data_IF_674680882068
#
_entry.id   IF_674680882068
#
_cell.length_a   1.000
_cell.length_b   1.000
_cell.length_c   1.000
_cell.angle_alpha   90.00
_cell.angle_beta   90.00
_cell.angle_gamma   90.00
#
_symmetry.space_group_name_H-M   'P 1'
#
loop_
_entity.id
_entity.type
_entity.pdbx_description
1 polymer ?
#
# COMPACT_ATOMS: atom_id res chain seq x y z
N UNK A 1 31.91 -24.52 -36.29
CA UNK A 1 32.02 -23.36 -35.14
C UNK A 1 31.34 -24.59 -34.41
N UNK A 2 31.80 -25.57 -33.44
CA UNK A 2 31.40 -26.82 -32.53
C UNK A 2 31.24 -25.08 -31.14
N UNK A 3 29.60 -25.25 -31.06
CA UNK A 3 29.40 -24.86 -30.10
C UNK A 3 29.91 -25.63 -28.73
N UNK A 4 30.60 -24.83 -27.90
CA UNK A 4 31.35 -25.51 -26.74
C UNK A 4 30.55 -25.64 -25.74
N UNK A 5 30.28 -26.37 -25.33
CA UNK A 5 29.01 -26.52 -23.70
C UNK A 5 29.63 -26.15 -22.77
N UNK A 6 31.12 -25.97 -22.30
CA UNK A 6 31.50 -24.85 -21.30
C UNK A 6 30.76 -23.94 -21.52
N UNK A 7 30.61 -23.67 -22.26
CA UNK A 7 30.48 -21.52 -22.75
C UNK A 7 29.07 -21.70 -22.18
N UNK A 8 27.72 -22.60 -22.80
CA UNK A 8 26.81 -22.83 -22.11
C UNK A 8 26.02 -22.72 -20.69
N UNK A 9 27.39 -23.87 -19.80
CA UNK A 9 27.14 -23.70 -18.68
C UNK A 9 27.81 -22.65 -18.01
N UNK A 10 28.93 -22.23 -18.32
CA UNK A 10 29.11 -20.48 -17.88
C UNK A 10 27.97 -19.65 -17.75
N UNK A 11 27.12 -19.43 -18.59
CA UNK A 11 25.65 -18.34 -18.74
C UNK A 11 24.78 -19.00 -18.11
N UNK A 12 24.79 -20.34 -17.91
CA UNK A 12 23.59 -21.21 -16.91
C UNK A 12 23.96 -20.38 -15.95
N UNK A 13 25.28 -20.71 -15.02
CA UNK A 13 25.48 -20.64 -13.55
C UNK A 13 25.72 -18.80 -13.32
N UNK A 14 25.75 -18.28 -14.25
CA UNK A 14 25.53 -16.38 -14.28
C UNK A 14 24.09 -16.56 -14.55
N UNK A 15 23.75 -16.56 -15.04
CA UNK A 15 22.16 -16.42 -15.11
C UNK A 15 21.10 -17.23 -14.04
N UNK A 16 21.87 -18.77 -13.17
CA UNK A 16 21.06 -19.05 -12.18
C UNK A 16 21.75 -17.91 -11.21
N UNK A 17 22.68 -17.43 -10.87
CA UNK A 17 23.51 -16.36 -10.11
C UNK A 17 22.57 -15.20 -9.92
N UNK A 18 22.68 -14.82 -10.86
CA UNK A 18 21.62 -14.15 -11.80
C UNK A 18 20.49 -13.44 -10.81
N UNK A 19 19.86 -14.44 -11.02
CA UNK A 19 18.30 -15.07 -10.87
C UNK A 19 18.10 -15.71 -9.09
N UNK A 20 19.09 -15.84 -8.73
CA UNK A 20 19.32 -16.24 -7.40
C UNK A 20 19.76 -14.60 -6.36
N UNK A 21 20.01 -14.11 -6.99
CA UNK A 21 20.83 -12.60 -7.01
C UNK A 21 19.34 -12.18 -6.50
N UNK A 22 18.30 -11.65 -7.70
CA UNK A 22 17.62 -10.99 -7.63
C UNK A 22 16.38 -12.00 -6.97
N UNK A 23 16.06 -13.43 -6.58
CA UNK A 23 15.08 -13.53 -5.47
C UNK A 23 15.46 -13.32 -4.12
N UNK A 24 17.16 -13.28 -4.07
CA UNK A 24 17.81 -12.46 -2.72
C UNK A 24 17.72 -11.00 -2.87
N UNK A 25 17.20 -10.48 -3.45
CA UNK A 25 16.79 -8.78 -3.62
C UNK A 25 15.35 -8.60 -3.42
N UNK A 26 14.47 -9.65 -3.58
CA UNK A 26 13.22 -9.86 -2.98
C UNK A 26 12.36 -9.98 -4.15
N UNK A 27 12.39 -10.60 -5.63
CA UNK A 27 11.88 -11.10 -6.85
C UNK A 27 10.39 -10.16 -7.41
N UNK A 28 10.60 -10.56 -7.84
CA UNK A 28 9.02 -9.66 -8.89
C UNK A 28 7.80 -10.04 -8.20
N UNK A 29 7.78 -10.76 -7.75
CA UNK A 29 6.01 -11.39 -6.63
C UNK A 29 5.71 -10.19 -5.69
N UNK A 30 7.02 -9.57 -5.26
CA UNK A 30 6.95 -9.00 -3.80
C UNK A 30 6.34 -7.64 -4.39
N UNK A 31 7.12 -7.23 -5.32
CA UNK A 31 6.68 -5.52 -5.96
C UNK A 31 5.63 -5.27 -5.98
N UNK A 32 4.90 -5.98 -6.94
CA UNK A 32 3.75 -6.02 -7.71
C UNK A 32 1.93 -5.86 -6.68
N UNK A 33 2.42 -6.94 -5.38
CA UNK A 33 1.78 -7.26 -4.59
C UNK A 33 1.26 -6.39 -4.05
N UNK A 34 0.04 -5.60 -3.61
CA UNK A 34 -0.55 -4.81 -2.54
C UNK A 34 -0.46 -5.61 -1.01
N UNK A 35 0.58 -5.12 -0.15
CA UNK A 35 0.61 -5.51 1.24
C UNK A 35 -0.45 -5.82 2.17
N UNK A 36 -1.65 -4.89 1.48
CA UNK A 36 -3.12 -5.19 2.32
C UNK A 36 -4.24 -4.92 1.77
N UNK A 37 -5.46 -5.69 2.24
CA UNK A 37 -6.78 -5.71 1.50
C UNK A 37 -7.36 -3.96 1.44
N UNK A 38 -6.91 -3.21 2.22
CA UNK A 38 -6.98 -2.02 2.62
C UNK A 38 -6.23 -0.85 1.46
N UNK A 39 -5.07 -1.33 1.41
CA UNK A 39 -3.91 -0.56 0.44
C UNK A 39 -4.76 -1.29 -1.06
N UNK A 40 -4.72 -2.15 -1.60
CA UNK A 40 -5.77 -2.82 -2.55
C UNK A 40 -6.51 -2.06 -3.22
N UNK A 41 -8.06 -1.78 -1.79
CA UNK A 41 -8.83 -1.05 -2.16
C UNK A 41 -8.97 0.64 -2.60
N UNK A 42 -8.15 1.40 -1.88
CA UNK A 42 -7.43 2.21 -2.04
C UNK A 42 -6.66 2.56 -3.48
N UNK A 43 -5.71 1.92 -3.79
CA UNK A 43 -5.47 1.48 -5.32
C UNK A 43 -6.27 1.35 -6.28
N UNK A 44 -7.55 0.35 -6.28
CA UNK A 44 -8.59 -0.14 -7.30
C UNK A 44 -9.95 1.30 -7.17
N UNK A 45 -9.80 2.27 -5.98
CA UNK A 45 -10.72 3.00 -6.14
C UNK A 45 -10.28 4.26 -6.71
N UNK A 46 -8.88 4.72 -6.59
CA UNK A 46 -8.04 5.31 -7.81
C UNK A 46 -8.33 4.96 -8.97
N UNK A 47 -8.14 3.54 -9.15
CA UNK A 47 -8.49 3.24 -10.59
C UNK A 47 -10.18 3.37 -11.13
N UNK A 48 -10.58 3.22 -10.21
CA UNK A 48 -12.09 3.52 -10.45
C UNK A 48 -12.02 4.85 -10.82
N UNK A 49 -11.92 6.03 -10.25
CA UNK A 49 -11.88 7.48 -10.72
C UNK A 49 -11.35 7.72 -12.19
N UNK A 50 -10.23 6.67 -12.33
CA UNK A 50 -9.01 7.04 -13.56
C UNK A 50 -10.28 6.79 -14.95
N UNK A 51 -11.17 4.89 -14.43
CA UNK A 51 -11.67 4.47 -15.52
C UNK A 51 -12.89 5.24 -15.91
N UNK A 52 -13.33 6.16 -15.11
CA UNK A 52 -14.52 6.67 -14.78
C UNK A 52 -14.49 7.91 -15.66
N UNK A 53 -13.49 8.95 -15.67
CA UNK A 53 -13.07 10.37 -16.17
C UNK A 53 -12.53 9.50 -17.75
N UNK A 54 -12.10 8.63 -17.81
CA UNK A 54 -11.54 7.90 -19.19
C UNK A 54 -12.77 7.60 -19.95
N UNK A 55 -13.80 7.13 -19.14
CA UNK A 55 -15.47 6.49 -19.95
C UNK A 55 -15.73 8.08 -19.99
N UNK A 56 -16.06 9.01 -19.40
CA UNK A 56 -16.13 10.30 -19.69
C UNK A 56 -15.46 11.56 -20.69
N UNK A 57 -14.71 10.92 -21.29
CA UNK A 57 -13.66 11.81 -21.75
C UNK A 57 -14.03 10.89 -23.79
N UNK A 58 -14.17 10.10 -23.31
CA UNK A 58 -14.60 8.76 -24.50
C UNK A 58 -16.14 9.31 -24.91
N UNK A 59 -16.94 10.14 -24.06
CA UNK A 59 -18.46 10.34 -24.52
C UNK A 59 -18.14 11.56 -24.65
N UNK A 60 -17.82 12.71 -24.19
CA UNK A 60 -17.14 13.87 -24.41
C UNK A 60 -16.92 14.02 -26.16
N UNK A 61 -15.66 12.90 -26.37
CA UNK A 61 -15.06 13.03 -27.73
C UNK A 61 -16.15 12.84 -28.67
N UNK A 62 -16.67 11.64 -28.44
CA UNK A 62 -17.62 11.06 -29.54
C UNK A 62 -18.92 11.93 -29.76
N UNK A 63 -19.75 13.08 -28.84
CA UNK A 63 -19.93 14.04 -28.45
C UNK A 63 -19.85 15.42 -29.76
N UNK A 64 -18.14 15.73 -29.37
CA UNK A 64 -17.39 16.29 -30.47
C UNK A 64 -17.43 16.31 -31.77
N UNK A 65 -17.18 14.85 -32.12
CA UNK A 65 -17.15 14.72 -33.82
C UNK A 65 -18.46 13.82 -33.82
N UNK A 66 -19.94 13.74 -33.68
CA UNK A 66 -20.71 14.40 -33.91
C UNK A 66 -21.29 15.53 -33.95
N UNK A 67 -20.50 16.51 -32.95
CA UNK A 67 -21.12 18.08 -33.09
C UNK A 67 -20.62 18.29 -34.35
N UNK A 68 -19.34 18.22 -34.93
CA UNK A 68 -18.77 18.47 -35.99
C UNK A 68 -19.04 17.51 -37.26
N UNK A 69 -20.00 16.42 -36.97
CA UNK A 69 -20.59 15.53 -38.19
C UNK A 69 -21.71 16.40 -38.84
N UNK A 70 -22.48 17.27 -37.69
CA UNK A 70 -23.91 17.86 -37.54
C UNK A 70 -23.97 19.14 -37.77
N UNK A 71 -22.26 19.63 -37.75
CA UNK A 71 -21.89 21.10 -38.76
C UNK A 71 -21.75 21.26 -39.82
N UNK A 72 -21.47 19.88 -40.59
CA UNK A 72 -20.40 20.09 -41.59
C UNK A 72 -21.40 19.37 -42.36
N UNK A 73 -22.33 18.50 -42.49
CA UNK A 73 -23.85 18.54 -43.34
C UNK A 73 -23.68 19.48 -44.81
N UNK A 74 -22.91 20.27 -44.82
CA UNK A 74 -22.58 21.22 -45.93
C UNK A 74 -21.03 20.67 -46.44
N UNK A 75 -21.69 20.03 -47.42
CA UNK A 75 -20.88 20.47 -49.43
C UNK A 75 -19.46 19.72 -49.24
N UNK A 76 -18.72 20.19 -48.21
CA UNK A 76 -17.03 19.84 -48.32
C UNK A 76 -16.13 19.30 -47.58
N UNK A 77 -15.88 17.86 -48.31
CA UNK A 77 -15.38 16.53 -47.90
C UNK A 77 -13.88 16.31 -47.48
N UNK A 78 -13.37 17.45 -48.33
CA UNK A 78 -11.92 17.32 -48.53
C UNK A 78 -10.83 17.86 -47.74
N UNK A 79 -11.44 18.86 -46.55
CA UNK A 79 -10.35 19.17 -45.40
C UNK A 79 -11.00 18.73 -44.21
N UNK A 80 -12.23 17.46 -44.09
CA UNK A 80 -11.92 16.58 -42.97
C UNK A 80 -11.15 15.73 -42.50
N UNK A 81 -10.15 15.17 -42.97
CA UNK A 81 -9.36 14.37 -42.62
C UNK A 81 -8.10 15.01 -41.93
N UNK A 82 -7.76 16.12 -42.15
CA UNK A 82 -6.98 16.73 -40.91
C UNK A 82 -7.36 17.11 -39.76
N UNK A 83 -8.99 17.12 -39.56
CA UNK A 83 -9.83 17.78 -38.76
C UNK A 83 -9.77 16.25 -37.58
N UNK A 84 -9.82 15.03 -38.31
CA UNK A 84 -9.91 13.22 -37.54
C UNK A 84 -8.62 13.80 -37.07
N UNK A 85 -7.45 14.12 -37.80
CA UNK A 85 -6.02 13.77 -37.34
C UNK A 85 -5.94 14.61 -35.85
N UNK A 86 -6.14 15.75 -35.66
CA UNK A 86 -6.26 16.82 -34.94
C UNK A 86 -7.29 16.24 -33.46
N UNK A 87 -7.99 15.92 -33.82
CA UNK A 87 -9.21 15.31 -32.68
C UNK A 87 -8.94 13.79 -32.09
N UNK A 88 -7.79 12.74 -33.05
CA UNK A 88 -7.37 11.66 -32.83
C UNK A 88 -6.15 12.46 -31.71
N UNK A 89 -5.27 13.30 -32.14
CA UNK A 89 -3.69 13.64 -31.68
C UNK A 89 -4.03 14.24 -29.98
N UNK A 90 -5.07 15.38 -30.35
CA UNK A 90 -6.21 15.62 -28.14
C UNK A 90 -5.95 14.51 -28.00
N UNK A 91 -7.13 13.26 -28.45
CA UNK A 91 -7.59 11.99 -27.51
C UNK A 91 -6.39 11.53 -27.26
N UNK A 92 -5.22 10.92 -27.81
CA UNK A 92 -4.06 10.27 -27.36
C UNK A 92 -3.60 11.43 -26.57
N UNK A 93 -3.61 12.82 -26.61
CA UNK A 93 -2.18 13.34 -25.70
C UNK A 93 -3.16 13.52 -24.26
N UNK A 94 -4.49 13.54 -24.14
CA UNK A 94 -5.41 13.35 -22.95
C UNK A 94 -5.48 12.33 -22.29
N UNK A 95 -5.39 10.76 -23.22
CA UNK A 95 -5.68 9.58 -22.83
C UNK A 95 -3.78 9.34 -22.45
N UNK A 96 -2.54 9.66 -22.71
CA UNK A 96 -1.34 9.79 -22.15
C UNK A 96 -1.11 10.77 -21.53
N UNK A 97 -1.82 12.20 -21.47
CA UNK A 97 -1.64 12.87 -19.56
C UNK A 97 -2.09 12.40 -18.68
N UNK A 98 -3.61 11.38 -19.10
CA UNK A 98 -4.06 10.30 -18.15
C UNK A 98 -3.73 9.24 -17.47
N UNK A 99 -3.05 8.35 -18.12
CA UNK A 99 -2.18 7.05 -18.58
C UNK A 99 -0.48 7.67 -17.47
N UNK A 100 -0.50 9.16 -17.95
CA UNK A 100 0.64 9.26 -17.18
C UNK A 100 0.71 9.37 -15.52
N UNK A 101 1.68 8.25 -14.84
CA UNK A 101 1.65 7.72 -13.65
C UNK A 101 1.56 9.09 -12.62
N UNK A 102 0.24 9.47 -12.36
CA UNK A 102 0.65 10.53 -10.78
C UNK A 102 0.75 9.93 -9.71
N UNK A 103 1.67 9.11 -9.51
CA UNK A 103 2.17 8.41 -8.11
C UNK A 103 1.24 8.82 -6.98
N UNK A 104 0.39 7.66 -6.69
CA UNK A 104 -0.78 7.76 -5.53
C UNK A 104 -0.09 9.05 -4.32
N UNK A 105 -0.56 10.27 -4.11
CA UNK A 105 0.62 11.37 -3.39
C UNK A 105 0.55 10.08 -1.96
N UNK A 106 2.18 10.28 -2.31
CA UNK A 106 2.57 9.49 -0.96
C UNK A 106 1.95 9.97 0.57
N UNK A 107 1.19 9.67 1.54
CA UNK A 107 1.18 9.88 2.45
C UNK A 107 2.42 10.66 3.55
N UNK A 108 2.62 12.12 3.55
CA UNK A 108 3.77 12.91 4.40
C UNK A 108 3.70 11.75 5.88
N UNK A 109 4.78 12.58 6.56
CA UNK A 109 5.07 11.46 7.93
C UNK A 109 3.66 12.52 8.51
N UNK A 110 4.00 13.57 8.59
CA UNK A 110 2.71 14.64 9.33
C UNK A 110 0.98 14.44 9.27
N UNK A 111 1.05 14.29 8.09
CA UNK A 111 -0.62 13.25 7.41
C UNK A 111 -0.84 12.11 8.26
N UNK A 112 0.26 11.42 8.15
CA UNK A 112 0.04 9.73 9.15
C UNK A 112 -0.09 10.32 10.69
N UNK A 113 0.72 11.26 10.94
CA UNK A 113 0.51 11.50 12.48
C UNK A 113 -0.83 12.32 13.20
N UNK A 114 -1.10 12.87 11.86
CA UNK A 114 -2.33 13.89 12.43
C UNK A 114 -3.94 12.87 11.98
N UNK A 115 -3.68 11.51 11.43
CA UNK A 115 -5.01 11.05 10.63
C UNK A 115 -5.39 10.09 11.82
N UNK A 116 -6.61 9.92 11.86
CA UNK A 116 -7.24 9.10 12.91
C UNK A 116 -7.26 7.45 12.64
N UNK A 117 -6.96 7.11 13.83
CA UNK A 117 -6.64 5.43 13.84
C UNK A 117 -6.53 4.67 13.07
N UNK A 118 -8.08 4.38 12.60
CA UNK A 118 -8.55 3.66 11.41
C UNK A 118 -7.86 4.29 9.86
N UNK A 119 -8.23 5.65 10.00
CA UNK A 119 -7.12 5.68 8.41
C UNK A 119 -5.52 5.75 8.63
N UNK A 120 -5.22 5.85 10.13
CA UNK A 120 -3.74 5.89 10.15
C UNK A 120 -3.08 4.57 9.15
N UNK A 121 -3.65 3.49 9.69
CA UNK A 121 -3.25 2.17 9.30
C UNK A 121 -3.63 1.80 8.18
N UNK A 122 -4.57 2.29 7.11
CA UNK A 122 -4.83 1.99 5.84
C UNK A 122 -3.49 2.80 5.07
N UNK A 123 -3.34 4.43 5.61
CA UNK A 123 -1.62 5.18 5.02
C UNK A 123 -0.97 4.69 5.11
N UNK A 124 -0.82 3.84 6.36
CA UNK A 124 0.89 3.66 6.75
C UNK A 124 1.13 2.15 5.97
N UNK A 125 0.26 1.48 5.38
CA UNK A 125 0.09 0.67 4.44
C UNK A 125 0.81 1.01 3.20
N UNK A 126 0.10 1.97 2.96
CA UNK A 126 0.24 2.69 1.27
C UNK A 126 1.56 3.05 1.57
N UNK A 127 2.49 4.25 2.77
CA UNK A 127 3.59 4.46 2.62
C UNK A 127 4.53 3.30 2.84
N UNK A 128 4.16 1.91 3.65
CA UNK A 128 5.32 0.78 3.45
C UNK A 128 5.26 0.87 2.03
N UNK A 129 4.18 0.69 1.16
CA UNK A 129 4.11 -0.12 -0.10
C UNK A 129 5.32 0.70 -1.27
N UNK A 130 5.25 2.16 -0.60
CA UNK A 130 6.47 2.56 -1.39
C UNK A 130 7.90 2.86 -1.43
N UNK A 131 8.03 1.81 -0.28
CA UNK A 131 9.17 2.12 1.01
C UNK A 131 9.70 0.30 0.10
N UNK A 132 9.20 -0.26 -0.31
CA UNK A 132 9.67 -1.56 -0.64
C UNK A 132 10.86 -1.60 -1.63
N UNK A 133 10.98 -0.67 -2.30
CA UNK A 133 12.30 -0.49 -3.05
C UNK A 133 13.71 -0.67 -2.65
N UNK A 134 13.08 0.51 -1.35
CA UNK A 134 14.22 0.91 -0.86
C UNK A 134 14.61 0.05 1.00
N UNK A 135 14.04 -1.11 1.09
CA UNK A 135 14.23 -2.28 2.32
C UNK A 135 15.25 -3.48 1.86
N UNK A 136 15.78 -4.26 2.11
CA UNK A 136 16.28 -5.48 2.24
C UNK A 136 15.58 -6.72 1.95
N UNK A 137 15.85 -7.47 1.62
CA UNK A 137 14.90 -8.91 1.32
C UNK A 137 14.55 -9.29 2.47
N UNK A 138 14.81 -9.54 3.81
CA UNK A 138 14.73 -10.23 4.67
C UNK A 138 13.19 -9.00 5.64
N UNK A 139 13.65 -7.83 5.15
CA UNK A 139 12.50 -6.78 5.80
C UNK A 139 11.43 -6.48 4.90
N UNK A 140 11.27 -7.22 3.73
CA UNK A 140 10.07 -7.57 2.88
C UNK A 140 8.81 -8.10 3.65
N UNK A 141 9.44 -9.17 4.05
CA UNK A 141 8.63 -10.36 4.31
C UNK A 141 8.23 -10.10 5.76
N UNK A 142 8.78 -8.88 6.84
CA UNK A 142 8.47 -8.87 7.56
C UNK A 142 7.28 -7.50 7.22
N UNK A 143 7.65 -6.49 6.74
CA UNK A 143 6.65 -5.54 6.13
C UNK A 143 5.47 -6.23 5.83
N UNK A 144 5.61 -7.00 4.73
CA UNK A 144 4.06 -7.74 4.59
C UNK A 144 3.75 -8.58 5.63
N UNK A 145 4.19 -9.48 6.73
CA UNK A 145 3.42 -9.90 8.48
C UNK A 145 2.81 -8.43 8.93
N UNK A 146 3.90 -7.52 9.17
CA UNK A 146 3.09 -6.16 9.76
C UNK A 146 1.56 -5.39 8.54
N UNK A 147 1.86 -5.46 7.52
CA UNK A 147 0.83 -5.43 6.98
C UNK A 147 -0.55 -6.30 6.74
N UNK A 148 -0.62 -7.36 6.91
CA UNK A 148 -1.55 -8.21 7.37
C UNK A 148 -2.14 -8.50 8.87
N UNK A 149 -1.42 -7.84 9.81
CA UNK A 149 -1.34 -7.51 11.50
C UNK A 149 -2.26 -6.28 11.08
N UNK A 150 -1.91 -4.95 10.20
CA UNK A 150 -2.55 -3.79 10.52
C UNK A 150 -3.71 -4.23 9.78
N UNK A 151 -4.41 -5.29 8.78
CA UNK A 151 -5.22 -5.34 8.29
C UNK A 151 -6.31 -5.66 9.56
N UNK A 152 -5.85 -7.13 10.29
CA UNK A 152 -6.38 -7.39 11.22
C UNK A 152 -6.94 -6.61 12.19
N UNK A 153 -5.94 -5.55 13.10
CA UNK A 153 -6.18 -4.53 14.09
C UNK A 153 -7.68 -3.25 13.28
N UNK A 154 -7.01 -3.25 11.61
CA UNK A 154 -8.42 -1.85 11.20
C UNK A 154 -9.54 -2.67 11.23
N UNK A 155 -10.07 -3.78 11.18
CA UNK A 155 -11.00 -4.32 11.34
C UNK A 155 -11.54 -4.24 12.60
N UNK A 156 -10.77 -4.51 14.05
CA UNK A 156 -10.85 -3.99 15.37
C UNK A 156 -11.09 -2.79 15.38
N UNK A 157 -10.58 -2.15 15.48
CA UNK A 157 -10.59 -0.34 15.23
C UNK A 157 -12.01 0.48 14.81
N UNK A 158 -12.38 -0.03 13.87
CA UNK A 158 -13.79 0.63 13.32
C UNK A 158 -14.57 0.11 14.27
N UNK A 159 -14.46 -1.00 15.75
CA UNK A 159 -15.47 -0.93 16.45
C UNK A 159 -15.32 -0.23 17.97
N UNK A 160 -13.86 0.47 17.98
CA UNK A 160 -13.31 0.62 19.47
C UNK A 160 -13.36 2.27 19.01
N UNK A 161 -13.79 2.68 20.50
CA UNK A 161 -13.52 4.28 20.84
C UNK A 161 -12.38 4.74 20.52
N UNK A 162 -12.44 5.64 20.19
CA UNK A 162 -10.81 6.70 19.35
C UNK A 162 -9.92 6.74 20.52
N UNK A 163 -10.11 7.19 21.74
CA UNK A 163 -9.59 7.58 22.87
C UNK A 163 -9.41 6.39 23.64
N UNK A 164 -9.32 5.52 23.38
CA UNK A 164 -9.04 4.36 23.96
C UNK A 164 -7.78 3.90 24.13
N UNK A 165 -6.89 3.91 25.36
CA UNK A 165 -5.45 3.62 25.49
C UNK A 165 -5.08 3.30 24.35
N UNK A 166 -5.33 2.07 24.36
CA UNK A 166 -4.86 0.95 23.32
C UNK A 166 -4.52 1.42 21.75
N UNK A 167 -5.79 2.15 21.44
CA UNK A 167 -5.48 3.05 20.26
C UNK A 167 -4.55 3.83 20.41
N UNK A 168 -4.23 4.16 21.30
CA UNK A 168 -3.18 5.96 21.03
C UNK A 168 -1.87 4.61 21.20
N UNK A 169 -1.94 3.79 21.64
CA UNK A 169 -0.73 2.33 21.43
C UNK A 169 -0.34 2.42 20.10
N UNK A 170 -1.43 1.87 19.07
CA UNK A 170 -1.22 1.56 17.64
C UNK A 170 -1.11 3.06 16.92
N UNK A 171 -1.76 3.68 17.54
CA UNK A 171 -1.07 5.31 16.75
C UNK A 171 0.17 5.61 17.03
N UNK A 172 0.63 5.52 18.34
CA UNK A 172 2.67 5.15 18.58
C UNK A 172 3.24 4.62 17.49
N UNK A 173 2.59 3.36 17.75
CA UNK A 173 3.62 2.32 16.94
C UNK A 173 3.70 2.25 15.26
N UNK A 174 2.47 2.77 14.92
CA UNK A 174 2.34 2.82 13.26
C UNK A 174 2.68 4.17 12.72
N UNK A 175 2.21 5.24 13.21
CA UNK A 175 2.36 6.67 13.13
C UNK A 175 3.66 7.51 13.22
N UNK A 176 4.44 6.86 14.53
CA UNK A 176 5.27 7.33 15.07
C UNK A 176 6.52 6.91 14.70
N UNK A 177 6.99 5.43 15.57
CA UNK A 177 8.17 4.25 15.49
C UNK A 177 8.06 3.47 14.33
N UNK A 178 7.15 2.77 13.71
CA UNK A 178 7.60 2.10 12.47
C UNK A 178 8.36 2.92 11.41
N UNK A 179 7.58 4.92 10.96
CA UNK A 179 7.83 5.44 10.28
C UNK A 179 9.31 5.73 10.20
N UNK A 180 9.82 6.28 11.31
CA UNK A 180 10.77 6.60 11.93
C UNK A 180 11.95 5.79 11.78
N UNK A 181 12.00 4.05 12.00
CA UNK A 181 12.57 3.18 11.85
C UNK A 181 12.77 2.83 10.52
N UNK A 182 11.78 2.69 9.43
CA UNK A 182 12.37 2.38 8.22
C UNK A 182 13.15 4.18 7.88
N UNK A 183 12.70 5.06 7.81
CA UNK A 183 13.06 6.45 7.74
C UNK A 183 14.48 6.48 7.81
N UNK A 184 15.19 6.20 9.13
CA UNK A 184 16.36 5.79 9.68
C UNK A 184 17.10 5.43 8.94
N UNK A 185 16.42 4.03 8.45
CA UNK A 185 17.24 3.05 7.56
C UNK A 185 17.51 3.72 6.33
N UNK A 186 16.11 4.13 5.49
CA UNK A 186 16.77 4.75 4.28
C UNK A 186 17.96 5.84 4.41
N UNK A 187 17.89 6.88 5.33
CA UNK A 187 19.12 7.78 5.26
C UNK A 187 20.51 7.04 4.97
N UNK A 188 20.35 5.96 5.64
CA UNK A 188 21.54 5.21 5.28
C UNK A 188 22.49 5.18 3.94
N UNK A 189 23.38 5.38 3.29
CA UNK A 189 23.96 4.97 2.39
C UNK A 189 23.67 3.36 1.85
N UNK A 190 23.57 3.10 0.04
CA UNK A 190 22.79 2.14 0.33
C UNK A 190 24.24 0.98 0.51
N UNK A 191 25.44 1.61 -0.19
CA UNK A 191 26.72 0.32 0.03
C UNK A 191 27.29 0.22 1.72
N UNK A 192 26.70 0.76 2.24
CA UNK A 192 26.72 0.89 4.19
C UNK A 192 25.84 0.02 4.54
N UNK A 193 24.71 -0.45 3.63
CA UNK A 193 23.73 -1.23 4.65
C UNK A 193 24.07 -2.30 4.82
N UNK A 194 24.95 -3.10 4.09
CA UNK A 194 25.58 -4.46 4.74
C UNK A 194 26.67 -4.89 5.44
N UNK A 195 27.13 -3.50 5.95
CA UNK A 195 28.17 -3.38 6.35
C UNK A 195 28.12 -3.24 8.17
N UNK A 196 28.83 -3.95 8.52
CA UNK A 196 28.97 -4.31 10.11
C UNK A 196 29.41 -2.88 10.66
N UNK A 197 28.44 -2.48 11.79
CA UNK A 197 29.48 -1.15 12.11
C UNK A 197 28.72 -1.27 13.67
N UNK A 198 29.51 -1.39 14.84
CA UNK A 198 29.56 -1.73 16.34
C UNK A 198 28.56 -2.90 16.17
N UNK A 199 28.82 -4.03 15.90
CA UNK A 199 28.79 -5.56 16.13
C UNK A 199 27.10 -5.89 15.43
N UNK A 200 26.48 -4.72 14.38
CA UNK A 200 25.89 -5.61 13.50
C UNK A 200 25.19 -4.62 12.21
N UNK A 201 24.96 -4.98 11.13
CA UNK A 201 24.68 -4.20 10.04
C UNK A 201 23.26 -3.24 10.67
N UNK A 202 23.04 -2.58 9.73
CA UNK A 202 21.77 -1.81 9.74
C UNK A 202 20.77 -2.20 8.83
N UNK A 203 21.44 -3.63 7.60
CA UNK A 203 20.22 -4.25 7.58
C UNK A 203 19.82 -5.40 8.52
N UNK A 204 20.70 -5.73 9.35
CA UNK A 204 20.40 -6.40 10.33
C UNK A 204 19.80 -5.90 11.51
N UNK A 205 19.99 -4.49 11.94
CA UNK A 205 19.02 -3.59 13.04
C UNK A 205 18.02 -3.46 12.18
N UNK A 206 17.52 -3.32 11.42
CA UNK A 206 16.47 -2.81 10.99
C UNK A 206 15.16 -4.36 11.25
N UNK A 207 15.75 -5.60 10.60
CA UNK A 207 14.91 -6.47 10.51
C UNK A 207 14.75 -7.10 11.96
N UNK A 208 15.86 -6.92 12.81
CA UNK A 208 15.27 -7.04 14.49
C UNK A 208 14.48 -5.98 14.49
N UNK A 209 14.85 -5.15 14.77
CA UNK A 209 13.45 -3.89 15.07
C UNK A 209 12.18 -3.90 14.50
N UNK A 210 11.88 -4.27 13.24
CA UNK A 210 10.76 -4.75 12.46
C UNK A 210 9.96 -5.93 13.43
N UNK A 211 11.05 -7.42 13.42
CA UNK A 211 10.36 -7.82 14.18
C UNK A 211 10.19 -7.85 15.80
N UNK A 212 10.22 -6.90 16.62
CA UNK A 212 10.17 -6.69 17.62
C UNK A 212 9.03 -5.96 17.67
N UNK A 213 9.01 -4.99 16.68
CA UNK A 213 7.34 -4.00 16.42
C UNK A 213 6.23 -4.95 16.01
N UNK A 214 6.46 -6.17 15.40
CA UNK A 214 5.50 -7.44 14.80
C UNK A 214 4.67 -7.74 15.84
N UNK A 215 6.08 -8.08 17.01
CA UNK A 215 5.35 -8.70 18.29
C UNK A 215 4.62 -7.53 19.08
N UNK A 216 4.88 -6.63 19.36
CA UNK A 216 4.08 -5.66 19.77
C UNK A 216 2.94 -5.23 19.12
N UNK A 217 3.13 -5.35 18.18
CA UNK A 217 1.46 -4.90 17.47
C UNK A 217 1.07 -6.21 17.55
N UNK A 218 1.05 -7.30 17.40
CA UNK A 218 0.18 -8.57 18.35
C UNK A 218 -0.24 -8.24 19.45
N UNK A 219 0.89 -7.61 20.58
CA UNK A 219 0.25 -7.97 21.98
C UNK A 219 -0.94 -6.50 22.01
N UNK A 220 -0.48 -5.40 21.24
CA UNK A 220 -1.73 -4.60 21.15
C UNK A 220 -3.20 -5.09 20.89
N UNK A 221 -3.07 -6.01 19.46
CA UNK A 221 -4.25 -6.83 19.25
C UNK A 221 -4.70 -7.14 19.97
N UNK A 222 -4.20 -7.94 20.53
CA UNK A 222 -4.91 -8.80 22.26
C UNK A 222 -5.17 -7.81 22.74
N UNK A 223 -4.42 -7.05 23.39
CA UNK A 223 -4.79 -5.94 23.79
C UNK A 223 -6.29 -5.55 23.89
N UNK A 224 -6.68 -5.42 22.67
CA UNK A 224 -7.83 -4.69 22.11
C UNK A 224 -8.64 -6.05 22.37
N UNK A 225 -8.24 -7.07 21.92
CA UNK A 225 -9.46 -8.15 22.08
C UNK A 225 -9.88 -8.38 23.31
N UNK A 226 -9.03 -8.06 23.88
CA UNK A 226 -8.92 -8.35 25.93
C UNK A 226 -10.25 -7.52 26.40
N UNK A 227 -9.66 -6.15 25.82
CA UNK A 227 -10.46 -5.23 26.46
C UNK A 227 -11.78 -5.05 26.00
N UNK A 228 -12.57 -6.09 25.31
CA UNK A 228 -13.83 -5.80 24.62
C UNK A 228 -14.81 -6.61 25.30
N UNK A 229 -13.70 -8.28 25.44
CA UNK A 229 -14.15 -9.30 26.41
C UNK A 229 -14.72 -8.74 27.81
N UNK A 230 -13.63 -7.80 28.50
CA UNK A 230 -14.22 -7.36 29.76
C UNK A 230 -15.06 -6.34 29.78
N UNK A 231 -15.22 -5.35 28.70
CA UNK A 231 -16.64 -4.95 28.52
C UNK A 231 -18.09 -5.63 28.42
N UNK A 232 -17.73 -6.62 27.75
CA UNK A 232 -19.08 -7.62 27.60
C UNK A 232 -19.26 -8.28 29.19
N UNK A 233 -18.53 -8.52 29.56
CA UNK A 233 -18.61 -9.22 31.06
C UNK A 233 -18.96 -8.17 31.99
N UNK A 234 -18.93 -6.65 31.84
CA UNK A 234 -19.23 -6.25 32.48
C UNK A 234 -21.03 -5.73 32.59
N UNK A 235 -20.97 -6.05 31.17
CA UNK A 235 -22.56 -5.40 30.64
C UNK A 235 -23.31 -6.57 31.21
N UNK A 236 -22.81 -7.63 30.96
CA UNK A 236 -23.56 -8.85 31.42
C UNK A 236 -23.89 -9.02 32.94
N UNK A 237 -22.89 -8.91 33.81
CA UNK A 237 -22.98 -8.57 35.41
C UNK A 237 -23.71 -7.27 35.18
N UNK A 238 -23.92 -6.33 34.95
CA UNK A 238 -25.06 -4.91 35.56
C UNK A 238 -26.28 -5.61 34.75
N UNK A 239 -26.76 -6.24 33.40
CA UNK A 239 -27.65 -6.52 33.39
C UNK A 239 -28.70 -8.02 34.29
N UNK A 240 -27.56 -8.68 34.84
CA UNK A 240 -27.76 -9.51 36.15
C UNK A 240 -28.29 -8.85 37.26
N UNK A 241 -27.60 -7.97 37.40
CA UNK A 241 -27.85 -7.15 38.68
C UNK A 241 -29.26 -6.31 38.39
N UNK A 242 -29.54 -5.86 37.46
CA UNK A 242 -30.65 -4.79 37.14
C UNK A 242 -32.06 -5.94 36.86
N UNK A 243 -31.86 -6.94 36.39
CA UNK A 243 -32.78 -7.89 35.71
C UNK A 243 -32.98 -9.22 36.18
N UNK A 244 -31.79 -9.35 37.06
CA UNK A 244 -31.89 -11.37 37.96
C UNK A 244 -32.02 -11.11 39.19
N UNK A 245 -32.29 -9.52 39.46
CA UNK A 245 -32.96 -9.90 41.01
C UNK A 245 -34.28 -9.14 40.60
N UNK A 246 -35.39 -10.12 39.99
CA UNK A 246 -36.61 -10.09 40.68
C UNK A 246 -36.90 -11.60 41.66
N UNK A 247 -36.85 -11.19 43.06
CA UNK A 247 -37.43 -11.67 43.78
C UNK A 247 -38.54 -11.90 44.00
N UNK A 248 -39.13 -13.66 43.07
CA UNK A 248 -40.68 -13.74 43.35
C UNK A 248 -40.96 -13.64 44.64
N UNK A 249 -41.92 -12.43 45.35
CA UNK A 249 -42.38 -12.79 46.46
C UNK A 249 -44.23 -12.60 46.14
#
# INVERSE_FOLDING_TARGET
MADNPAHNSDAILAAARASLNDQRAGGRRVTGKPIGQRSAALRRSGQKRKAAALALSVVVAIMLVNMVIGLFSGILHLLGWLSYGAVAAVLVAVIWMLMRDRAVPVPSLETLRAAPARQLVGQTQVWLEAQRPALPAPALDLVGRIGGQLDGLALQLDRVDENAPAVGQVRQLVGEHLPKLVNAYTAVPPSLRGQAHAGSSPDQQLSESLTRLSGELDSVTRQLAEGKLDALAIQSRFIDYKYGETPEG
#
